data_IF_284920024665
#
_entry.id   IF_284920024665
#
_cell.length_a   1.000
_cell.length_b   1.000
_cell.length_c   1.000
_cell.angle_alpha   90.00
_cell.angle_beta   90.00
_cell.angle_gamma   90.00
#
_symmetry.space_group_name_H-M   'P 1'
#
loop_
_entity.id
_entity.type
_entity.pdbx_description
1 polymer ?
#
# COMPACT_ATOMS: atom_id res chain seq x y z
N UNK A 1 -5.65 -20.16 2.14
CA UNK A 1 -5.62 -19.50 3.23
C UNK A 1 -4.35 -19.26 3.52
N UNK A 2 -3.29 -19.93 3.63
CA UNK A 2 -1.23 -19.19 3.90
C UNK A 2 -1.29 -18.56 2.26
N UNK A 3 -1.74 -19.33 1.06
CA UNK A 3 -1.49 -18.50 0.11
C UNK A 3 -2.34 -16.67 0.04
N UNK A 4 -3.31 -17.07 0.49
CA UNK A 4 -4.39 -15.54 0.09
C UNK A 4 -3.80 -14.66 1.44
N UNK A 5 -3.54 -14.99 2.80
CA UNK A 5 -3.05 -13.96 3.78
C UNK A 5 -1.42 -13.48 3.31
N UNK A 6 -0.82 -14.52 2.53
CA UNK A 6 0.76 -14.53 1.93
C UNK A 6 0.60 -13.55 0.40
N UNK A 7 -0.70 -13.90 0.07
CA UNK A 7 -0.76 -13.07 -1.37
C UNK A 7 -1.72 -12.08 -0.64
N UNK A 8 -2.46 -11.27 0.42
CA UNK A 8 -2.77 -10.20 0.48
C UNK A 8 -1.83 -8.93 1.14
N UNK A 9 -0.34 -9.74 1.69
CA UNK A 9 0.58 -8.55 2.23
C UNK A 9 1.78 -8.75 1.03
N UNK A 10 1.33 -9.63 0.04
CA UNK A 10 2.37 -9.40 -0.96
C UNK A 10 1.62 -8.60 -1.76
N UNK A 11 0.69 -8.40 -1.73
CA UNK A 11 -0.49 -7.55 -2.45
C UNK A 11 -0.41 -6.20 -1.76
N UNK A 12 -0.69 -5.90 -0.68
CA UNK A 12 -0.49 -5.13 0.06
C UNK A 12 1.11 -4.17 0.08
N UNK A 13 1.59 -4.89 -0.37
CA UNK A 13 2.74 -4.45 -0.29
C UNK A 13 3.41 -4.23 -2.08
N UNK A 14 3.44 -5.16 -3.03
CA UNK A 14 3.15 -4.95 -4.06
C UNK A 14 1.92 -3.72 -4.70
N UNK A 15 0.62 -3.58 -4.39
CA UNK A 15 -0.30 -2.84 -4.50
C UNK A 15 0.22 -1.43 -3.88
N UNK A 16 1.38 -1.40 -2.74
CA UNK A 16 1.35 0.10 -2.38
C UNK A 16 2.59 0.20 -3.15
N UNK A 17 3.72 -0.55 -3.93
CA UNK A 17 4.70 -0.47 -4.75
C UNK A 17 4.44 -0.47 -6.18
N UNK A 18 3.07 -1.46 -6.63
CA UNK A 18 2.44 -1.13 -7.68
C UNK A 18 1.86 -0.36 -7.79
N UNK A 19 0.91 0.41 -7.28
CA UNK A 19 -0.01 1.67 -7.33
C UNK A 19 0.98 2.91 -7.26
N UNK A 20 2.34 2.85 -6.71
CA UNK A 20 3.36 3.28 -7.42
C UNK A 20 3.89 3.99 -8.45
N UNK A 21 3.84 2.56 -9.14
CA UNK A 21 4.27 2.06 -10.19
C UNK A 21 3.37 1.97 -11.79
N UNK A 22 2.18 1.80 -11.07
CA UNK A 22 1.07 1.30 -11.87
C UNK A 22 -0.22 2.14 -12.28
N UNK A 23 -0.50 3.91 -11.78
CA UNK A 23 -1.09 4.68 -12.42
C UNK A 23 -0.23 5.40 -14.12
N UNK A 24 -0.04 4.59 -14.81
CA UNK A 24 0.87 4.90 -16.02
C UNK A 24 0.45 3.74 -17.09
N UNK A 25 -0.71 4.49 -17.81
CA UNK A 25 -0.79 4.47 -19.43
C UNK A 25 -2.07 5.34 -19.69
N UNK A 26 -1.55 6.17 -20.66
CA UNK A 26 -3.11 6.37 -22.08
C UNK A 26 -1.46 6.38 -23.32
N UNK A 27 -2.18 6.31 -24.52
CA UNK A 27 -1.15 6.09 -25.54
C UNK A 27 -0.40 7.48 -25.63
N UNK A 28 -0.26 8.15 -25.66
CA UNK A 28 0.63 9.83 -25.69
C UNK A 28 1.57 10.03 -24.53
N UNK A 29 1.14 9.78 -23.18
CA UNK A 29 1.74 9.33 -21.87
C UNK A 29 3.03 8.82 -22.26
N UNK A 30 3.12 7.59 -23.04
CA UNK A 30 3.99 6.69 -23.52
C UNK A 30 5.05 6.77 -23.99
N UNK A 31 5.09 8.34 -25.11
CA UNK A 31 5.94 8.95 -26.00
C UNK A 31 7.11 10.02 -25.13
N UNK A 32 6.25 10.32 -24.04
CA UNK A 32 7.07 11.11 -23.06
C UNK A 32 7.87 10.38 -22.16
N UNK A 33 7.43 9.48 -21.61
CA UNK A 33 8.31 8.44 -20.65
C UNK A 33 9.89 8.29 -20.99
N UNK A 34 10.71 8.83 -20.98
CA UNK A 34 12.04 8.32 -21.26
C UNK A 34 13.03 7.27 -20.59
N UNK A 35 12.21 6.50 -19.67
CA UNK A 35 13.42 5.16 -19.21
C UNK A 35 12.35 4.04 -20.24
N UNK A 36 13.16 3.62 -20.92
CA UNK A 36 13.20 2.57 -21.90
C UNK A 36 12.80 1.24 -20.72
N UNK A 37 13.12 1.00 -19.52
CA UNK A 37 12.78 0.19 -18.78
C UNK A 37 11.39 0.09 -18.15
N UNK A 38 10.84 1.27 -17.71
CA UNK A 38 9.66 1.43 -17.38
C UNK A 38 8.74 1.34 -18.62
N UNK A 39 8.89 1.98 -19.61
CA UNK A 39 7.91 1.60 -20.89
C UNK A 39 7.84 0.24 -21.25
N UNK A 40 8.87 -0.89 -21.44
CA UNK A 40 8.88 -2.10 -21.24
C UNK A 40 8.14 -2.83 -20.61
N UNK A 41 8.19 -2.77 -19.41
CA UNK A 41 7.15 -3.15 -18.03
C UNK A 41 5.80 -2.48 -18.05
N UNK A 42 5.27 -1.04 -18.86
CA UNK A 42 4.03 -0.66 -18.59
C UNK A 42 3.34 -1.32 -19.80
N UNK A 43 3.93 -1.37 -21.14
CA UNK A 43 3.38 -2.14 -22.19
C UNK A 43 3.03 -3.91 -21.93
N UNK A 44 3.62 -4.28 -20.70
CA UNK A 44 3.83 -5.69 -20.70
C UNK A 44 2.59 -5.82 -19.46
N UNK A 45 1.93 -4.39 -19.07
CA UNK A 45 1.12 -4.72 -18.00
C UNK A 45 -0.58 -3.48 -18.25
N UNK A 46 -0.47 -3.06 -19.57
CA UNK A 46 -1.58 -2.55 -20.37
C UNK A 46 -2.88 -3.58 -19.77
N UNK A 47 -2.85 -4.28 -20.37
CA UNK A 47 -3.98 -4.79 -19.85
C UNK A 47 -5.31 -4.81 -18.19
N UNK A 48 -3.78 -5.09 -17.20
CA UNK A 48 -4.09 -4.27 -15.90
C UNK A 48 -4.49 -3.44 -15.50
N UNK A 49 -4.10 -2.34 -16.02
CA UNK A 49 -3.49 -0.94 -15.66
C UNK A 49 -5.05 -0.54 -16.45
N UNK A 50 -5.76 -0.68 -17.65
CA UNK A 50 -6.91 -0.17 -18.17
C UNK A 50 -8.29 -0.82 -17.63
N UNK A 51 -8.27 -2.46 -16.92
CA UNK A 51 -8.98 -2.96 -16.40
C UNK A 51 -9.56 -1.79 -14.62
N UNK A 52 -8.44 -1.60 -14.15
CA UNK A 52 -8.00 -0.85 -12.60
C UNK A 52 -8.73 0.71 -13.14
N UNK A 53 -8.20 1.44 -14.11
CA UNK A 53 -8.96 2.57 -14.85
C UNK A 53 -10.53 2.32 -15.14
N UNK A 54 -10.64 1.26 -15.88
CA UNK A 54 -12.37 0.97 -15.86
C UNK A 54 -13.00 0.59 -14.67
N UNK A 55 -12.82 -0.16 -13.74
CA UNK A 55 -13.32 0.01 -12.22
C UNK A 55 -13.18 1.51 -11.82
N UNK A 56 -11.84 1.69 -11.16
CA UNK A 56 -11.86 3.15 -11.15
C UNK A 56 -13.15 4.18 -11.97
N UNK A 57 -13.33 4.00 -13.08
CA UNK A 57 -14.35 5.19 -13.70
C UNK A 57 -15.73 4.93 -13.22
N UNK A 58 -16.12 3.29 -13.10
CA UNK A 58 -17.29 3.36 -12.73
C UNK A 58 -17.78 3.74 -10.92
N UNK A 59 -16.86 4.03 -10.43
CA UNK A 59 -16.72 4.71 -9.07
C UNK A 59 -16.76 6.01 -8.61
N UNK A 60 -15.72 6.58 -10.22
CA UNK A 60 -15.49 8.17 -10.42
C UNK A 60 -15.62 8.51 -11.80
N UNK A 61 -16.75 8.65 -12.75
CA UNK A 61 -17.11 8.51 -13.92
C UNK A 61 -16.18 10.05 -14.06
N UNK A 62 -15.22 9.62 -15.53
CA UNK A 62 -14.42 11.37 -16.43
C UNK A 62 -13.35 10.93 -15.28
N UNK A 63 -13.05 10.41 -14.62
CA UNK A 63 -11.81 10.09 -13.82
C UNK A 63 -10.40 10.15 -14.14
N UNK A 64 -10.83 9.23 -15.18
CA UNK A 64 -9.43 8.47 -16.56
C UNK A 64 -9.16 9.79 -17.05
N UNK A 65 -9.53 10.25 -17.68
CA UNK A 65 -8.96 11.31 -18.51
C UNK A 65 -8.16 12.38 -17.38
N UNK A 66 -8.72 12.62 -16.42
CA UNK A 66 -8.09 13.90 -15.29
C UNK A 66 -7.04 13.05 -14.75
N UNK A 67 -6.51 11.36 -14.75
CA UNK A 67 -6.11 10.94 -13.86
C UNK A 67 -4.62 10.55 -15.30
N UNK A 68 -4.88 10.73 -16.73
CA UNK A 68 -3.74 10.86 -17.61
C UNK A 68 -2.85 12.36 -17.45
N UNK A 69 -3.51 13.54 -17.11
CA UNK A 69 -2.58 14.66 -16.53
C UNK A 69 -1.86 14.45 -15.64
N UNK A 70 -2.73 14.01 -14.65
CA UNK A 70 -2.29 13.83 -12.83
C UNK A 70 -1.05 12.97 -13.16
N UNK A 71 -0.87 12.27 -14.20
CA UNK A 71 0.14 11.07 -13.81
C UNK A 71 1.53 11.83 -15.02
N UNK A 72 1.12 12.50 -15.90
CA UNK A 72 1.84 13.19 -16.33
C UNK A 72 2.94 13.91 -15.69
N UNK A 73 2.16 15.06 -14.86
CA UNK A 73 2.46 15.65 -13.86
C UNK A 73 3.47 14.91 -12.55
N UNK A 74 3.38 13.90 -12.43
CA UNK A 74 3.72 12.74 -11.41
C UNK A 74 5.10 12.34 -11.87
N UNK A 75 5.03 12.09 -13.40
CA UNK A 75 6.21 11.83 -14.14
C UNK A 75 6.97 12.90 -14.34
N UNK A 76 7.00 13.86 -14.45
CA UNK A 76 7.87 15.25 -14.81
C UNK A 76 8.31 15.65 -13.44
N UNK A 77 7.14 15.50 -12.43
CA UNK A 77 7.91 15.55 -10.94
C UNK A 77 8.78 14.45 -10.71
N UNK A 78 8.70 13.30 -10.54
CA UNK A 78 9.80 12.32 -10.05
C UNK A 78 10.35 12.79 -11.12
N UNK A 79 10.94 12.98 -12.37
CA UNK A 79 11.97 13.34 -13.01
C UNK A 79 12.97 14.75 -12.70
N UNK A 80 12.18 15.22 -12.23
CA UNK A 80 13.41 16.64 -11.42
C UNK A 80 13.83 16.10 -10.02
N UNK A 81 13.59 14.95 -9.42
CA UNK A 81 13.86 14.75 -8.10
C UNK A 81 15.76 14.41 -8.37
N UNK A 82 16.44 15.36 -7.11
CA UNK A 82 17.89 15.45 -7.17
C UNK A 82 18.53 13.89 -7.61
N UNK A 83 19.51 13.46 -8.46
CA UNK A 83 19.87 12.63 -8.84
C UNK A 83 20.70 12.21 -7.01
N UNK A 84 21.28 13.23 -6.40
CA UNK A 84 22.09 12.79 -4.88
C UNK A 84 21.18 12.91 -4.32
N UNK A 85 19.74 13.04 -3.78
CA UNK A 85 19.58 12.27 -3.17
C UNK A 85 19.71 10.43 -2.80
N UNK A 86 19.71 10.71 -1.33
CA UNK A 86 19.36 8.91 -1.01
C UNK A 86 18.08 8.12 -1.43
N UNK A 87 17.97 7.14 -1.67
CA UNK A 87 17.01 6.06 -2.00
C UNK A 87 15.56 6.71 -1.07
N UNK A 88 16.05 6.99 0.23
CA UNK A 88 14.84 7.10 1.37
C UNK A 88 14.61 8.72 1.26
N UNK A 89 15.75 9.13 0.60
CA UNK A 89 15.27 10.99 0.84
C UNK A 89 14.21 11.15 -1.04
N UNK A 90 14.52 10.37 -2.05
CA UNK A 90 14.25 10.12 -3.20
C UNK A 90 13.13 10.01 -2.78
N UNK A 91 12.52 8.94 -2.08
CA UNK A 91 11.52 8.21 -2.11
C UNK A 91 10.44 9.21 -0.86
N UNK A 92 10.85 9.63 0.18
CA UNK A 92 10.45 10.42 0.65
C UNK A 92 9.58 11.86 -0.05
N UNK A 93 10.46 12.48 -0.76
CA UNK A 93 9.96 13.55 -1.60
C UNK A 93 9.49 13.34 -2.80
N UNK A 94 9.99 12.54 -3.40
CA UNK A 94 9.02 11.81 -5.30
C UNK A 94 7.66 11.60 -4.41
N UNK A 95 7.35 10.50 -3.45
CA UNK A 95 6.25 10.17 -3.17
C UNK A 95 5.46 11.11 -2.44
N UNK A 96 5.77 12.45 -1.52
CA UNK A 96 4.84 12.53 -1.34
C UNK A 96 4.69 14.31 -2.60
N UNK A 97 5.72 15.07 -2.78
CA UNK A 97 5.35 15.83 -3.58
C UNK A 97 4.92 15.45 -4.46
N UNK A 98 5.18 14.33 -5.53
CA UNK A 98 4.80 14.02 -6.95
C UNK A 98 3.37 13.42 -6.72
N UNK A 99 2.85 13.02 -5.66
CA UNK A 99 1.53 12.00 -5.73
C UNK A 99 0.12 13.25 -5.58
N UNK A 100 0.78 14.18 -4.82
CA UNK A 100 -0.44 14.64 -4.03
C UNK A 100 -1.23 15.30 -5.47
N UNK A 101 -1.22 15.95 -6.70
CA UNK A 101 -2.42 15.89 -7.60
C UNK A 101 -2.78 14.77 -7.50
N UNK A 102 -2.51 12.91 -7.61
CA UNK A 102 -3.20 12.10 -7.90
C UNK A 102 -4.02 12.02 -6.85
N UNK A 103 -3.73 11.87 -5.38
CA UNK A 103 -4.10 11.76 -4.08
C UNK A 103 -5.57 12.66 -4.29
N UNK A 104 -5.58 14.07 -4.50
CA UNK A 104 -6.28 14.95 -4.69
C UNK A 104 -7.35 14.43 -5.08
N UNK A 105 -7.18 14.13 -6.95
CA UNK A 105 -7.64 13.78 -7.76
C UNK A 105 -8.55 12.77 -7.46
N UNK A 106 -8.77 11.49 -7.03
CA UNK A 106 -9.10 10.64 -6.38
C UNK A 106 -9.90 10.61 -5.66
N UNK A 107 -9.36 11.70 -4.38
CA UNK A 107 -10.47 11.95 -2.73
C UNK A 107 -11.36 12.43 -3.08
N UNK A 108 -11.31 13.86 -4.10
CA UNK A 108 -12.76 14.55 -4.61
C UNK A 108 -13.46 14.07 -5.22
N UNK A 109 -13.81 12.68 -6.04
CA UNK A 109 -14.35 11.91 -6.84
C UNK A 109 -14.86 11.12 -5.65
N UNK A 110 -14.30 10.51 -4.81
CA UNK A 110 -14.72 9.80 -3.65
C UNK A 110 -15.96 9.96 -3.07
N UNK A 111 -16.82 8.70 -2.70
CA UNK A 111 -18.29 9.01 -1.75
C UNK A 111 -17.74 9.57 -0.32
N UNK A 112 -18.43 10.34 0.43
CA UNK A 112 -17.96 11.03 1.50
C UNK A 112 -17.47 10.13 2.72
N UNK A 113 -18.31 9.34 2.95
CA UNK A 113 -18.02 8.08 3.69
C UNK A 113 -16.11 7.53 3.12
N UNK A 114 -15.95 7.55 1.74
CA UNK A 114 -13.95 6.81 1.71
C UNK A 114 -13.41 8.14 1.15
N UNK A 115 -13.70 9.30 1.86
CA UNK A 115 -12.95 10.58 1.45
C UNK A 115 -11.59 10.47 2.25
N UNK A 116 -10.61 10.74 2.27
CA UNK A 116 -9.35 10.68 2.88
C UNK A 116 -8.63 9.43 2.98
N UNK A 117 -9.09 7.89 2.37
CA UNK A 117 -8.39 6.77 2.28
C UNK A 117 -7.20 7.39 1.27
N UNK A 118 -7.25 7.43 0.02
CA UNK A 118 -6.30 7.81 -0.47
C UNK A 118 -4.92 8.46 -0.21
N UNK A 119 -5.18 9.30 0.83
CA UNK A 119 -4.42 10.13 1.56
C UNK A 119 -3.58 8.91 3.18
N UNK A 120 -4.82 8.27 3.78
CA UNK A 120 -4.06 7.19 4.46
C UNK A 120 -3.16 6.55 3.50
N UNK A 121 -3.75 5.66 2.60
CA UNK A 121 -2.45 4.78 1.88
C UNK A 121 -1.34 5.23 1.88
N UNK A 122 -1.38 6.62 1.27
CA UNK A 122 0.22 7.34 1.03
C UNK A 122 1.00 7.47 2.41
N UNK A 123 0.19 8.11 3.33
CA UNK A 123 1.08 8.24 4.88
C UNK A 123 1.50 7.20 5.19
N UNK A 124 0.21 5.74 5.03
CA UNK A 124 1.03 4.18 5.28
C UNK A 124 2.13 4.30 4.94
N UNK A 125 2.21 4.08 3.06
CA UNK A 125 3.84 4.22 2.77
C UNK A 125 4.67 4.92 2.96
N UNK A 126 4.16 6.12 3.75
CA UNK A 126 5.46 7.07 4.08
C UNK A 126 6.18 6.89 5.42
N UNK A 127 5.01 5.85 6.28
CA UNK A 127 5.33 5.59 7.40
C UNK A 127 6.59 4.39 7.28
N UNK A 128 6.04 3.37 6.31
CA UNK A 128 6.36 2.02 6.00
C UNK A 128 8.28 2.34 5.75
N UNK A 129 7.85 3.79 4.64
CA UNK A 129 9.35 3.85 3.89
C UNK A 129 10.43 4.57 5.50
N UNK A 130 9.99 5.54 5.97
CA UNK A 130 10.46 6.10 6.92
C UNK A 130 10.50 5.40 7.96
N UNK A 131 10.36 4.36 8.13
CA UNK A 131 10.84 2.95 9.28
C UNK A 131 11.93 2.01 8.55
N UNK A 132 11.84 1.96 7.57
CA UNK A 132 12.83 0.59 6.44
C UNK A 132 13.98 1.37 6.33
N UNK A 133 13.74 2.89 5.74
CA UNK A 133 15.07 3.72 5.61
C UNK A 133 15.71 4.06 7.22
N UNK A 134 14.94 3.94 8.48
CA UNK A 134 16.01 3.91 9.73
C UNK A 134 16.49 2.27 9.98
N UNK A 135 16.63 1.56 9.24
CA UNK A 135 16.72 0.12 9.43
C UNK A 135 17.93 -0.33 9.18
N UNK A 136 18.72 -1.18 9.99
CA UNK A 136 19.95 -1.59 9.23
C UNK A 136 19.80 -2.81 8.23
N UNK A 137 20.56 -3.11 7.66
CA UNK A 137 20.17 -3.91 6.05
C UNK A 137 20.60 -5.37 6.88
N UNK A 138 21.44 -5.44 7.74
CA UNK A 138 20.85 -6.95 8.70
C UNK A 138 19.65 -7.00 9.30
N UNK A 139 18.61 -5.85 10.03
CA UNK A 139 17.39 -5.37 9.98
C UNK A 139 16.52 -6.14 8.92
N UNK A 140 16.56 -5.60 8.08
CA UNK A 140 16.22 -5.23 6.37
C UNK A 140 15.86 -7.38 6.09
N UNK A 141 17.26 -7.83 6.16
CA UNK A 141 17.25 -9.51 6.02
C UNK A 141 16.19 -10.42 6.67
N UNK A 142 15.81 -9.76 8.13
CA UNK A 142 15.18 -10.39 9.06
C UNK A 142 13.74 -10.64 8.68
N UNK A 143 13.32 -9.48 7.66
CA UNK A 143 11.82 -9.78 7.04
C UNK A 143 11.70 -10.38 5.99
N UNK A 144 13.28 -11.66 5.50
CA UNK A 144 13.05 -12.59 5.07
C UNK A 144 13.16 -13.87 5.09
N UNK A 145 13.18 -13.54 6.75
CA UNK A 145 12.64 -15.19 7.86
C UNK A 145 11.92 -15.73 7.57
N UNK A 146 12.14 -17.30 7.05
CA UNK A 146 10.76 -17.83 7.29
C UNK A 146 10.28 -18.47 8.35
N UNK A 147 10.04 -17.73 9.93
CA UNK A 147 9.16 -17.94 10.79
C UNK A 147 8.22 -16.81 10.25
N UNK A 148 8.70 -15.94 9.87
CA UNK A 148 7.75 -15.22 9.71
C UNK A 148 6.35 -15.35 8.25
N UNK A 149 6.30 -16.73 7.66
CA UNK A 149 5.68 -16.96 6.86
C UNK A 149 5.29 -18.30 6.51
N UNK A 150 6.40 -19.12 7.15
CA UNK A 150 6.47 -20.81 6.95
C UNK A 150 5.58 -21.21 8.04
N UNK A 151 5.99 -21.53 9.45
CA UNK A 151 5.37 -22.10 10.60
C UNK A 151 4.53 -21.10 11.28
N UNK A 152 3.33 -20.83 11.19
CA UNK A 152 2.19 -21.02 12.31
C UNK A 152 1.89 -22.61 12.20
N UNK A 153 2.09 -23.25 12.86
CA UNK A 153 1.43 -24.15 13.99
C UNK A 153 0.20 -23.96 14.61
N UNK A 154 -0.84 -24.80 13.47
CA UNK A 154 -2.38 -24.51 14.04
C UNK A 154 -2.59 -23.94 15.20
N UNK A 155 -2.42 -23.07 15.78
CA UNK A 155 -2.62 -22.49 17.07
C UNK A 155 -4.55 -21.93 16.75
N UNK A 156 -5.37 -22.48 17.76
CA UNK A 156 -6.47 -22.24 17.34
C UNK A 156 -7.23 -20.94 17.29
N UNK A 157 -6.21 -20.09 18.27
CA UNK A 157 -6.54 -18.55 18.45
C UNK A 157 -5.86 -17.99 17.17
N UNK A 158 -4.80 -18.55 16.38
CA UNK A 158 -4.32 -17.43 15.46
C UNK A 158 -5.46 -18.25 14.30
N UNK A 159 -6.01 -19.13 13.76
CA UNK A 159 -6.76 -19.40 13.01
C UNK A 159 -8.18 -18.91 13.29
N UNK A 160 -8.84 -18.55 14.13
CA UNK A 160 -9.77 -17.68 14.58
C UNK A 160 -9.42 -16.55 13.92
N UNK A 161 -8.39 -15.91 14.44
CA UNK A 161 -7.75 -14.38 14.32
C UNK A 161 -7.87 -13.97 12.74
N UNK A 162 -7.54 -15.19 12.14
CA UNK A 162 -7.51 -15.09 10.24
C UNK A 162 -8.67 -15.42 9.82
N UNK A 163 -9.64 -15.76 10.08
CA UNK A 163 -11.42 -16.55 9.85
C UNK A 163 -11.58 -14.78 9.68
N UNK A 164 -11.64 -14.41 11.20
CA UNK A 164 -12.18 -12.45 11.39
C UNK A 164 -11.60 -11.87 10.10
N UNK A 165 -10.05 -11.66 10.01
CA UNK A 165 -9.79 -11.04 8.98
C UNK A 165 -10.37 -11.21 7.53
N UNK A 166 -10.59 -12.56 7.37
CA UNK A 166 -10.85 -13.34 5.48
C UNK A 166 -12.23 -12.75 6.09
N UNK A 167 -13.08 -13.04 6.79
CA UNK A 167 -14.37 -11.91 6.56
C UNK A 167 -14.89 -10.95 6.14
N UNK A 168 -13.92 -9.69 7.21
CA UNK A 168 -14.05 -8.31 7.09
C UNK A 168 -13.46 -7.95 5.37
N UNK A 169 -11.82 -9.03 5.04
CA UNK A 169 -11.48 -8.42 3.63
C UNK A 169 -12.50 -8.80 2.92
N UNK A 170 -13.45 -10.11 3.07
CA UNK A 170 -14.50 -10.21 2.28
C UNK A 170 -15.31 -9.20 1.95
N UNK A 171 -16.02 -8.72 2.94
CA UNK A 171 -16.88 -7.59 3.04
C UNK A 171 -16.31 -6.46 2.10
N UNK A 172 -14.42 -5.91 2.19
CA UNK A 172 -14.62 -4.67 1.16
C UNK A 172 -14.13 -5.19 -0.19
N UNK A 173 -13.73 -6.20 -0.31
CA UNK A 173 -13.85 -6.92 -1.96
C UNK A 173 -14.79 -7.18 -2.57
N UNK A 174 -15.88 -7.87 -2.15
CA UNK A 174 -17.40 -8.14 -2.89
C UNK A 174 -17.75 -7.66 -1.93
N UNK A 175 -18.40 -6.41 -1.34
CA UNK A 175 -18.86 -5.41 -1.19
C UNK A 175 -19.66 -4.33 -1.80
N UNK A 176 -20.29 -3.92 -1.80
CA UNK A 176 -21.19 -2.63 -2.80
C UNK A 176 -21.07 -1.38 -2.32
N UNK A 177 -20.11 -0.97 -1.25
CA UNK A 177 -20.11 -0.05 -0.94
C UNK A 177 -18.57 0.13 -0.64
N UNK A 178 -17.74 1.38 -0.63
CA UNK A 178 -16.22 1.26 -0.54
C UNK A 178 -16.64 1.64 1.13
N UNK A 179 -15.41 1.02 2.08
CA UNK A 179 -15.08 1.31 3.48
C UNK A 179 -14.78 2.50 3.51
N UNK A 180 -14.94 3.29 4.77
CA UNK A 180 -14.41 4.53 5.57
C UNK A 180 -12.87 4.46 6.04
N UNK A 181 -12.40 5.48 6.35
CA UNK A 181 -11.14 5.52 6.91
C UNK A 181 -11.51 4.92 8.20
N UNK A 182 -12.35 5.02 9.52
CA UNK A 182 -12.52 4.13 10.38
C UNK A 182 -12.83 2.98 9.70
N UNK A 183 -13.49 2.41 9.34
CA UNK A 183 -13.22 0.69 8.92
C UNK A 183 -11.70 0.32 8.63
N UNK A 184 -11.38 0.76 7.28
CA UNK A 184 -10.06 0.80 7.20
C UNK A 184 -9.28 0.15 8.28
N UNK A 185 -8.80 1.42 9.01
CA UNK A 185 -7.86 1.73 10.37
C UNK A 185 -8.34 0.52 11.28
N UNK A 186 -9.49 0.09 11.92
CA UNK A 186 -10.09 -1.05 12.75
C UNK A 186 -9.74 -2.36 11.80
N UNK A 187 -10.28 -2.30 10.89
CA UNK A 187 -9.08 -3.36 10.03
C UNK A 187 -7.60 -3.90 9.95
N UNK A 188 -7.04 -2.53 9.93
CA UNK A 188 -5.19 -2.66 10.48
C UNK A 188 -5.33 -2.56 11.20
N UNK A 189 -5.42 -2.02 12.13
CA UNK A 189 -5.69 -2.26 13.88
C UNK A 189 -5.53 -4.35 14.30
N UNK A 190 -6.84 -4.67 13.52
CA UNK A 190 -6.97 -5.90 13.51
C UNK A 190 -5.95 -6.79 13.12
N UNK A 191 -5.56 -6.71 11.83
CA UNK A 191 -4.62 -7.45 11.42
C UNK A 191 -3.05 -7.32 12.06
N UNK A 192 -2.78 -6.04 12.63
CA UNK A 192 -1.35 -6.33 13.19
C UNK A 192 -1.76 -6.80 14.50
N UNK A 193 -3.09 -6.60 15.25
CA UNK A 193 -3.04 -7.31 16.70
C UNK A 193 -3.07 -9.35 16.56
N UNK A 194 -3.74 -9.91 14.94
CA UNK A 194 -3.39 -11.03 14.79
C UNK A 194 -1.66 -11.60 14.24
N UNK A 195 -1.01 -10.43 13.83
CA UNK A 195 0.66 -10.64 13.28
C UNK A 195 1.23 -10.63 14.48
N UNK A 196 0.93 -9.82 15.37
CA UNK A 196 1.55 -9.57 16.93
C UNK A 196 1.47 -11.38 17.77
N UNK A 197 0.21 -11.74 17.61
CA UNK A 197 -0.13 -12.78 18.48
C UNK A 197 0.59 -14.37 17.53
N UNK A 198 0.82 -13.88 16.02
CA UNK A 198 1.21 -14.75 15.44
C UNK A 198 3.13 -14.87 15.48
N UNK A 199 3.39 -14.05 14.95
CA UNK A 199 4.94 -13.09 15.36
C UNK A 199 5.64 -13.63 16.76
N UNK A 200 4.89 -13.88 17.62
CA UNK A 200 4.94 -14.10 19.39
C UNK A 200 5.43 -15.22 19.33
N UNK A 201 4.61 -16.69 18.51
CA UNK A 201 4.38 -17.65 18.46
C UNK A 201 5.30 -18.58 17.62
N UNK A 202 5.38 -17.88 16.38
CA UNK A 202 5.99 -18.43 15.52
C UNK A 202 7.65 -18.44 15.09
N UNK A 203 7.83 -17.34 15.60
CA UNK A 203 9.48 -16.44 15.60
C UNK A 203 10.00 -16.40 16.85
N UNK A 204 11.34 -17.05 17.18
CA UNK A 204 12.12 -17.05 18.20
C UNK A 204 12.71 -15.84 18.60
N UNK A 205 13.59 -15.53 17.25
CA UNK A 205 14.23 -14.50 16.89
C UNK A 205 13.55 -12.81 17.34
N UNK A 206 14.16 -12.20 18.35
CA UNK A 206 13.51 -10.92 18.74
C UNK A 206 13.96 -9.80 17.78
N UNK A 207 15.05 -9.92 16.90
CA UNK A 207 15.21 -8.98 15.53
C UNK A 207 14.18 -9.34 14.62
N UNK A 208 14.10 -10.81 14.69
CA UNK A 208 12.90 -10.66 13.35
C UNK A 208 11.55 -10.50 13.78
N UNK A 209 11.18 -10.29 14.99
CA UNK A 209 9.57 -10.12 16.08
C UNK A 209 9.58 -8.79 15.36
N UNK A 210 10.90 -7.87 16.29
CA UNK A 210 10.89 -6.07 16.33
C UNK A 210 11.19 -5.87 14.50
N UNK A 211 11.58 -6.22 13.81
CA UNK A 211 11.49 -5.42 12.53
C UNK A 211 10.33 -5.99 12.31
N UNK A 212 9.74 -6.91 11.92
CA UNK A 212 8.19 -7.30 11.71
C UNK A 212 6.85 -6.43 12.11
N UNK A 213 6.96 -6.49 13.45
CA UNK A 213 5.92 -5.38 14.44
C UNK A 213 6.49 -4.33 13.91
N UNK A 214 7.58 -3.91 13.61
CA UNK A 214 7.50 -2.29 13.40
C UNK A 214 7.17 -1.96 11.67
N UNK A 215 7.24 -2.86 11.04
CA UNK A 215 6.96 -2.77 9.59
C UNK A 215 5.48 -2.82 9.63
N UNK A 216 4.77 -3.69 10.58
CA UNK A 216 3.43 -3.51 10.73
C UNK A 216 2.90 -2.19 11.52
N UNK A 217 3.38 -1.62 12.41
CA UNK A 217 2.90 -0.80 12.92
C UNK A 217 3.26 0.75 12.33
N UNK A 218 4.56 0.34 11.58
CA UNK A 218 4.42 1.50 10.66
C UNK A 218 3.30 1.53 9.45
N UNK A 219 2.75 0.97 9.33
CA UNK A 219 1.61 0.75 8.31
C UNK A 219 0.24 1.26 8.62
N UNK A 220 -0.07 0.67 9.86
CA UNK A 220 -0.79 1.57 10.62
C UNK A 220 -0.73 2.51 11.65
N UNK A 221 0.76 3.50 11.71
CA UNK A 221 0.56 4.54 12.21
C UNK A 221 -0.27 5.70 11.93
N UNK A 222 -0.68 6.04 10.84
CA UNK A 222 -1.68 7.09 9.92
C UNK A 222 -2.78 6.71 10.61
N UNK A 223 -3.09 5.85 11.16
CA UNK A 223 -4.90 5.09 11.39
C UNK A 223 -4.52 5.85 13.49
N UNK A 224 -3.45 5.46 13.87
CA UNK A 224 -3.46 5.82 15.50
C UNK A 224 -3.82 7.89 15.40
N UNK A 225 -3.46 8.35 14.93
CA UNK A 225 -3.91 9.68 14.23
C UNK A 225 -5.51 10.24 13.94
N UNK A 226 -5.70 9.17 13.95
CA UNK A 226 -7.54 9.53 13.67
C UNK A 226 -8.38 8.85 14.63
N UNK A 227 -7.70 8.11 15.62
CA UNK A 227 -8.79 7.74 16.90
C UNK A 227 -8.35 8.68 18.06
N UNK A 228 -7.62 9.84 17.71
CA UNK A 228 -7.57 10.92 19.02
C UNK A 228 -8.17 11.87 18.33
N UNK A 229 -9.04 12.21 17.39
CA UNK A 229 -9.77 13.22 16.98
C UNK A 229 -11.40 12.75 17.18
N UNK A 230 -11.81 11.45 17.53
CA UNK A 230 -13.18 10.98 17.69
C UNK A 230 -13.04 11.00 18.92
N UNK A 231 -12.14 11.18 20.17
CA UNK A 231 -12.42 10.41 21.32
C UNK A 231 -12.55 11.53 22.24
#
# INVERSE_FOLDING_TARGET
IRNKLRYFYLTCITIIAVNFIHCLDSGEVLEKVKSKHIRKYLEAKKDTVDSGLSELDEICPGVSEKLEDAVINFLECADKVDDSLTICEAIQSATLNCTQPLIKLVDDCLPAKAKGLPSLGINSFRSVSEYLCKQSGESLFELLNPCLWEDAEDSSATAQCERDLETRMDKFVNGTSLPSTTEVCSFATSVRNCLKLDGEKSCKNQKTREVALGLVDAIVAPCSAINEVDS
#
